data_IF_002350020395
#
_entry.id   IF_002350020395
#
_cell.length_a   1.000
_cell.length_b   1.000
_cell.length_c   1.000
_cell.angle_alpha   90.00
_cell.angle_beta   90.00
_cell.angle_gamma   90.00
#
_symmetry.space_group_name_H-M   'P 1'
#
loop_
_entity.id
_entity.type
_entity.pdbx_description
1 polymer ?
#
# COMPACT_ATOMS: atom_id res chain seq x y z
N UNK A 1 18.36 -40.21 25.04
CA UNK A 1 17.30 -38.93 25.05
C UNK A 1 17.40 -38.39 24.24
N UNK A 2 16.64 -37.84 23.33
CA UNK A 2 16.55 -37.38 22.00
C UNK A 2 15.68 -36.06 22.11
N UNK A 3 16.11 -34.77 22.53
CA UNK A 3 15.20 -33.68 23.03
C UNK A 3 15.17 -33.38 21.22
N UNK A 4 13.62 -33.58 21.15
CA UNK A 4 13.03 -32.43 19.72
C UNK A 4 13.08 -30.97 20.52
N UNK A 5 14.06 -30.24 19.82
CA UNK A 5 13.59 -28.83 19.98
C UNK A 5 12.60 -28.48 19.06
N UNK A 6 11.09 -28.01 19.41
CA UNK A 6 9.94 -27.00 18.81
C UNK A 6 10.60 -25.71 18.53
N UNK A 7 11.54 -25.17 17.62
CA UNK A 7 11.40 -23.92 17.51
C UNK A 7 9.83 -23.64 16.90
N UNK A 8 9.52 -22.51 17.65
CA UNK A 8 8.26 -22.18 17.51
C UNK A 8 8.83 -20.55 16.78
N UNK A 9 9.73 -21.17 15.13
CA UNK A 9 9.93 -20.09 14.26
C UNK A 9 8.23 -20.37 13.61
N UNK A 10 7.27 -19.56 14.23
CA UNK A 10 6.45 -19.35 13.17
C UNK A 10 6.43 -18.46 12.70
N UNK A 11 6.81 -18.33 10.96
CA UNK A 11 6.97 -17.20 10.29
C UNK A 11 5.78 -16.32 10.35
N UNK A 12 5.83 -14.80 10.96
CA UNK A 12 4.63 -14.41 10.99
C UNK A 12 4.58 -13.72 9.37
N UNK A 13 3.22 -14.21 9.00
CA UNK A 13 2.98 -14.04 7.78
C UNK A 13 3.16 -12.41 7.42
N UNK A 14 4.17 -12.11 6.56
CA UNK A 14 4.34 -10.81 6.16
C UNK A 14 2.77 -10.08 5.78
N UNK A 15 2.63 -8.76 5.99
CA UNK A 15 1.55 -8.16 5.54
C UNK A 15 1.31 -7.89 4.37
N UNK A 16 0.60 -8.66 3.27
CA UNK A 16 0.36 -8.50 1.89
C UNK A 16 -0.46 -7.96 1.52
N UNK A 17 -0.81 -6.70 0.30
CA UNK A 17 -1.59 -6.12 -0.44
C UNK A 17 -2.32 -7.25 -1.28
N UNK A 18 -3.44 -7.86 -1.30
CA UNK A 18 -3.35 -8.66 -2.04
C UNK A 18 -4.61 -8.15 -2.91
N UNK A 19 -5.01 -6.80 -3.44
CA UNK A 19 -6.07 -6.04 -4.31
C UNK A 19 -5.41 -4.23 -3.88
N UNK A 20 -5.76 -3.72 -5.14
CA UNK A 20 -5.84 -2.31 -5.31
C UNK A 20 -6.58 -1.63 -6.15
N UNK A 21 -8.17 -0.62 -5.52
CA UNK A 21 -9.40 -0.93 -6.48
C UNK A 21 -9.35 1.10 -6.17
N UNK A 22 -9.64 1.04 -7.42
CA UNK A 22 -9.85 3.01 -7.58
C UNK A 22 -11.02 3.31 -8.22
N UNK A 23 -11.99 4.11 -7.42
CA UNK A 23 -13.10 4.78 -7.58
C UNK A 23 -13.50 6.04 -8.00
N UNK A 24 -13.34 6.77 -9.44
CA UNK A 24 -13.15 7.91 -9.18
C UNK A 24 -15.16 8.02 -9.40
N UNK A 25 -15.04 9.91 -8.81
CA UNK A 25 -16.84 9.84 -8.81
C UNK A 25 -16.52 11.54 -8.86
N UNK A 26 -17.09 12.00 -9.02
CA UNK A 26 -17.57 13.62 -9.05
C UNK A 26 -17.24 14.26 -7.53
N UNK A 27 -17.54 13.61 -6.87
CA UNK A 27 -17.93 14.31 -5.46
C UNK A 27 -16.65 13.63 -4.55
N UNK A 28 -15.73 12.13 -5.01
CA UNK A 28 -14.61 11.91 -4.01
C UNK A 28 -14.26 10.70 -5.23
N UNK A 29 -12.87 10.64 -5.37
CA UNK A 29 -12.53 9.35 -5.83
C UNK A 29 -12.24 8.43 -4.23
N UNK A 30 -12.56 7.40 -4.63
CA UNK A 30 -12.05 6.57 -3.23
C UNK A 30 -10.85 5.27 -3.76
N UNK A 31 -9.64 5.03 -3.16
CA UNK A 31 -8.78 4.31 -3.00
C UNK A 31 -8.83 2.98 -2.42
N UNK A 32 -9.04 1.87 -2.36
CA UNK A 32 -9.08 0.82 -1.64
C UNK A 32 -7.78 0.05 -1.68
N UNK A 33 -7.34 -0.09 -0.22
CA UNK A 33 -6.43 -1.18 -0.77
C UNK A 33 -6.77 -2.42 0.99
N UNK A 34 -6.70 -3.69 0.41
CA UNK A 34 -7.05 -4.59 0.42
C UNK A 34 -6.02 -5.83 0.98
N UNK A 35 -5.72 -6.14 2.12
CA UNK A 35 -4.63 -7.25 2.51
C UNK A 35 -5.12 -8.08 3.46
N UNK A 36 -4.40 -8.83 3.29
CA UNK A 36 -4.20 -10.48 4.42
C UNK A 36 -4.26 -10.16 5.84
N UNK A 37 -4.14 -9.13 6.25
CA UNK A 37 -3.76 -8.38 7.75
C UNK A 37 -4.05 -7.22 7.82
N UNK A 38 -4.50 -6.47 9.25
CA UNK A 38 -4.61 -5.38 9.35
C UNK A 38 -3.16 -4.41 8.70
N UNK A 39 -3.59 -3.19 8.32
CA UNK A 39 -2.79 -2.67 7.81
C UNK A 39 -2.39 -1.38 9.37
N UNK A 40 -0.92 -0.61 9.54
CA UNK A 40 -0.46 -0.02 10.20
C UNK A 40 -0.22 1.05 9.10
N UNK A 41 -0.76 2.15 8.82
CA UNK A 41 -0.44 3.51 7.91
C UNK A 41 -0.71 4.80 8.82
N UNK A 42 0.08 5.57 7.88
CA UNK A 42 0.09 7.22 7.99
C UNK A 42 -0.60 7.91 6.86
N UNK A 43 -1.21 9.02 7.52
CA UNK A 43 -1.34 10.13 6.12
C UNK A 43 -1.26 11.24 6.16
N UNK A 44 -0.37 11.70 5.08
CA UNK A 44 0.15 13.48 5.12
C UNK A 44 -0.19 14.30 3.57
N UNK A 45 -0.65 14.88 3.97
CA UNK A 45 -0.30 16.04 2.39
C UNK A 45 1.12 17.06 1.88
N UNK A 46 2.16 17.08 1.10
CA UNK A 46 2.81 17.69 1.07
C UNK A 46 2.45 18.70 -0.08
N UNK A 47 2.97 19.77 0.12
CA UNK A 47 2.72 20.93 -0.57
C UNK A 47 3.96 20.81 -1.96
N UNK A 48 3.60 21.92 -3.08
CA UNK A 48 4.58 22.06 -3.70
C UNK A 48 5.15 20.39 -5.24
N UNK A 49 4.78 19.89 -5.70
CA UNK A 49 2.81 19.68 -6.11
C UNK A 49 2.12 19.54 -4.66
N UNK A 50 0.66 19.93 -4.51
CA UNK A 50 0.00 18.87 -3.81
C UNK A 50 0.15 17.56 -3.74
N UNK A 51 -0.01 17.00 -2.90
CA UNK A 51 -0.06 15.37 -3.10
C UNK A 51 -0.36 15.10 -1.89
N UNK A 52 -1.06 14.13 -1.80
CA UNK A 52 -1.21 12.77 -0.61
C UNK A 52 -0.52 11.68 -0.87
N UNK A 53 0.09 11.69 0.95
CA UNK A 53 0.87 10.64 0.97
C UNK A 53 0.38 9.56 1.97
N UNK A 54 0.50 8.12 1.69
CA UNK A 54 0.20 7.26 2.74
C UNK A 54 1.01 6.07 2.77
N UNK A 55 1.78 5.85 3.81
CA UNK A 55 2.81 5.24 4.19
C UNK A 55 2.13 4.24 4.83
N UNK A 56 2.72 2.85 4.27
CA UNK A 56 1.92 1.07 4.95
C UNK A 56 3.20 0.91 5.40
N UNK A 57 3.03 0.31 6.85
CA UNK A 57 4.17 -0.35 7.35
C UNK A 57 3.92 -1.98 7.26
N UNK A 58 5.04 -2.53 7.26
CA UNK A 58 4.96 -4.31 7.60
C UNK A 58 4.83 -4.44 6.32
N UNK A 59 4.90 -3.53 5.05
CA UNK A 59 4.17 -4.39 3.85
C UNK A 59 5.59 -4.19 3.05
N UNK A 60 5.58 -5.34 2.20
CA UNK A 60 6.71 -5.67 1.18
C UNK A 60 6.18 -5.19 -0.11
N UNK A 61 6.87 -4.44 -1.12
CA UNK A 61 6.11 -3.76 -2.61
C UNK A 61 6.16 -4.95 -3.41
N UNK A 62 4.79 -5.13 -4.01
CA UNK A 62 4.48 -6.30 -4.92
C UNK A 62 3.76 -5.82 -6.18
N UNK A 63 3.82 -7.02 -7.36
CA UNK A 63 3.06 -6.73 -8.39
C UNK A 63 1.92 -5.92 -8.44
N UNK A 64 1.06 -6.36 -7.24
CA UNK A 64 -0.48 -5.27 -7.15
C UNK A 64 0.02 -4.19 -6.78
N UNK A 65 0.71 -3.72 -5.86
CA UNK A 65 1.04 -2.44 -5.67
C UNK A 65 1.61 -1.44 -6.89
N UNK A 66 2.57 -2.54 -7.68
CA UNK A 66 3.55 -1.66 -8.86
C UNK A 66 2.32 -1.33 -9.80
N UNK A 67 1.06 -2.09 -10.29
CA UNK A 67 -0.37 -1.87 -11.18
C UNK A 67 -1.09 -0.42 -10.71
N UNK A 68 -0.99 0.13 -9.41
CA UNK A 68 -1.33 1.29 -9.20
C UNK A 68 -1.62 2.03 -10.03
N UNK A 69 -0.32 2.84 -10.55
CA UNK A 69 -0.17 4.08 -11.38
C UNK A 69 -0.94 3.39 -12.98
N UNK A 70 -1.06 2.36 -13.21
CA UNK A 70 -1.90 2.51 -14.74
C UNK A 70 -3.49 1.89 -14.10
N UNK A 71 -4.03 2.04 -12.96
CA UNK A 71 -5.31 1.49 -12.53
C UNK A 71 -6.16 3.46 -12.45
N UNK A 72 -4.90 4.72 -12.14
CA UNK A 72 -5.37 5.76 -12.86
C UNK A 72 -6.31 6.21 -13.69
N UNK A 73 -7.32 6.41 -14.20
CA UNK A 73 -8.22 6.95 -15.48
C UNK A 73 -7.72 8.74 -15.45
N UNK A 74 -7.40 9.18 -16.89
CA UNK A 74 -7.18 10.28 -17.22
C UNK A 74 -8.42 11.25 -17.03
N UNK A 75 -9.22 10.72 -16.27
CA UNK A 75 -11.02 11.46 -16.20
C UNK A 75 -11.14 11.41 -15.03
N UNK A 76 -10.23 11.17 -13.83
CA UNK A 76 -10.48 10.94 -12.28
C UNK A 76 -10.04 12.77 -12.08
N UNK A 77 -11.03 13.42 -11.19
CA UNK A 77 -11.18 14.80 -10.79
C UNK A 77 -10.37 14.78 -9.81
N UNK A 78 -9.67 14.01 -8.94
CA UNK A 78 -9.08 14.12 -7.71
C UNK A 78 -7.31 13.69 -7.66
N UNK A 79 -7.30 12.52 -8.77
CA UNK A 79 -5.89 12.04 -8.74
C UNK A 79 -5.16 12.02 -10.18
N UNK A 80 -4.58 12.62 -10.32
CA UNK A 80 -3.59 12.89 -11.81
C UNK A 80 -2.84 11.86 -12.04
N UNK A 81 -1.79 11.40 -10.94
CA UNK A 81 -1.43 10.61 -11.00
C UNK A 81 -0.82 9.24 -9.67
N UNK A 82 -0.74 8.26 -10.09
CA UNK A 82 -0.21 7.60 -8.42
C UNK A 82 1.06 6.52 -8.77
N UNK A 83 2.06 7.11 -7.86
CA UNK A 83 3.15 6.59 -7.70
C UNK A 83 3.48 5.13 -6.60
N UNK A 84 3.69 3.95 -6.69
CA UNK A 84 4.31 3.72 -5.38
C UNK A 84 5.49 3.04 -5.63
N UNK A 85 6.10 3.11 -4.19
CA UNK A 85 7.45 2.60 -4.29
C UNK A 85 7.72 1.70 -2.54
N UNK A 86 8.81 1.05 -2.43
CA UNK A 86 9.63 0.96 -1.26
C UNK A 86 10.30 1.94 -0.69
N UNK A 87 9.53 2.85 0.39
CA UNK A 87 10.41 3.83 1.24
C UNK A 87 11.60 3.42 1.92
N UNK A 88 11.19 2.57 2.13
CA UNK A 88 12.59 1.61 3.37
C UNK A 88 12.27 -0.04 3.70
N UNK A 89 12.80 -0.64 4.41
CA UNK A 89 12.38 -2.22 4.24
C UNK A 89 11.33 -2.74 4.93
N UNK A 90 10.64 -2.00 5.38
CA UNK A 90 9.49 -1.83 6.01
C UNK A 90 8.40 -0.97 5.61
N UNK A 91 8.06 -0.17 4.93
CA UNK A 91 7.39 0.68 4.54
C UNK A 91 7.08 0.65 3.21
N UNK A 92 6.03 0.72 2.18
CA UNK A 92 5.63 1.24 1.03
C UNK A 92 4.93 2.75 1.17
N UNK A 93 5.54 3.50 0.41
CA UNK A 93 4.84 4.78 0.31
C UNK A 93 4.20 5.00 -1.12
N UNK A 94 2.91 5.18 -0.99
CA UNK A 94 2.10 5.29 -2.08
C UNK A 94 2.27 7.20 -1.79
N UNK A 95 1.90 7.56 -3.51
CA UNK A 95 2.02 9.23 -3.36
C UNK A 95 1.00 9.27 -5.00
N UNK A 96 -0.25 10.29 -4.50
CA UNK A 96 -0.91 10.75 -5.17
C UNK A 96 -0.82 12.14 -5.80
#
# INVERSE_FOLDING_TARGET
MWLLSVSQVGLAAVSQVVAVRIWPASSYTRVTVESNRLLKYKQFALSNPERVVVDIEGVNLNSVLKGIGAQIRADDPYIKSARVGQFDPQTVRMVF
#
